data_IF_826707403399
#
_entry.id   IF_826707403399
#
_cell.length_a   1.000
_cell.length_b   1.000
_cell.length_c   1.000
_cell.angle_alpha   90.00
_cell.angle_beta   90.00
_cell.angle_gamma   90.00
#
_symmetry.space_group_name_H-M   'P 1'
#
loop_
_entity.id
_entity.type
_entity.pdbx_description
1 polymer ?
#
# COMPACT_ATOMS: atom_id res chain seq x y z
N UNK A 1 21.13 -15.22 5.93
CA UNK A 1 19.96 -15.04 6.65
C UNK A 1 19.68 -15.45 8.03
N UNK A 2 20.50 -17.25 8.17
CA UNK A 2 20.44 -17.50 9.67
C UNK A 2 21.17 -16.99 10.89
N UNK A 3 22.15 -15.89 10.45
CA UNK A 3 22.33 -15.09 11.55
C UNK A 3 21.58 -13.96 11.82
N UNK A 4 21.69 -13.36 11.00
CA UNK A 4 19.92 -12.34 10.90
C UNK A 4 19.21 -13.07 11.62
N UNK A 5 18.35 -14.47 11.45
CA UNK A 5 17.17 -14.53 11.84
C UNK A 5 17.69 -14.75 13.60
N UNK A 6 19.13 -15.10 13.69
CA UNK A 6 19.27 -15.31 15.54
C UNK A 6 19.49 -14.09 16.15
N UNK A 7 19.59 -13.03 15.55
CA UNK A 7 19.47 -11.68 16.34
C UNK A 7 18.16 -11.04 16.08
N UNK A 8 17.47 -11.32 15.01
CA UNK A 8 16.18 -11.01 15.41
C UNK A 8 15.44 -11.51 16.57
N UNK A 9 15.37 -12.89 16.42
CA UNK A 9 15.02 -13.68 17.75
C UNK A 9 15.21 -13.56 19.14
N UNK A 10 16.89 -12.78 19.18
CA UNK A 10 17.03 -12.26 20.72
C UNK A 10 16.61 -10.87 20.78
N UNK A 11 16.29 -9.90 19.93
CA UNK A 11 15.96 -8.94 20.22
C UNK A 11 14.27 -9.27 20.26
N UNK A 12 13.30 -10.32 19.84
CA UNK A 12 12.14 -10.09 19.99
C UNK A 12 12.39 -10.84 21.50
N UNK A 13 13.35 -11.73 22.12
CA UNK A 13 12.78 -12.00 23.55
C UNK A 13 13.20 -10.63 24.31
N UNK A 14 14.03 -9.81 23.89
CA UNK A 14 14.38 -8.52 24.61
C UNK A 14 13.17 -7.77 24.46
N UNK A 15 12.08 -7.55 23.62
CA UNK A 15 11.06 -6.98 23.58
C UNK A 15 9.99 -7.65 24.25
N UNK A 16 9.39 -8.83 23.98
CA UNK A 16 8.57 -9.80 25.12
C UNK A 16 8.76 -9.75 26.28
N UNK A 17 9.82 -9.90 26.68
CA UNK A 17 10.28 -10.00 27.55
C UNK A 17 10.56 -8.31 28.74
N UNK A 18 10.44 -7.12 28.33
CA UNK A 18 10.21 -5.80 28.97
C UNK A 18 11.32 -5.72 29.28
N UNK A 19 12.39 -5.40 28.54
CA UNK A 19 13.26 -5.01 28.85
C UNK A 19 14.37 -3.69 28.37
N UNK A 20 15.37 -3.65 29.03
CA UNK A 20 15.88 -2.07 28.16
C UNK A 20 15.02 -1.10 28.12
N UNK A 21 14.73 -0.57 26.70
CA UNK A 21 13.97 0.39 26.36
C UNK A 21 12.43 -0.30 26.37
N UNK A 22 12.09 -1.19 26.02
CA UNK A 22 10.80 -2.15 26.37
C UNK A 22 10.02 -2.22 27.99
N UNK A 23 11.25 -2.00 28.84
CA UNK A 23 11.01 -2.07 30.21
C UNK A 23 9.87 -1.20 31.07
N UNK A 24 9.53 0.26 29.83
CA UNK A 24 9.06 1.53 30.34
C UNK A 24 7.59 0.88 29.48
N UNK A 25 6.58 1.09 30.59
CA UNK A 25 5.15 0.84 30.51
C UNK A 25 4.87 1.52 29.22
N UNK A 26 4.61 3.29 29.29
CA UNK A 26 4.91 4.57 28.52
C UNK A 26 4.58 3.80 26.69
N UNK A 27 5.91 3.09 27.34
CA UNK A 27 6.51 2.65 24.99
C UNK A 27 5.19 1.72 24.64
N UNK A 28 4.53 0.60 25.58
CA UNK A 28 3.14 0.22 25.09
C UNK A 28 2.04 0.97 25.32
N UNK A 29 2.00 1.72 26.29
CA UNK A 29 0.52 2.63 26.06
C UNK A 29 0.70 3.63 24.71
N UNK A 30 1.83 4.15 24.19
CA UNK A 30 1.94 4.75 22.96
C UNK A 30 1.58 3.86 21.98
N UNK A 31 1.64 2.16 22.20
CA UNK A 31 1.47 1.95 20.64
C UNK A 31 0.09 1.78 20.35
N UNK A 32 -0.65 2.09 21.76
CA UNK A 32 -2.59 2.14 21.37
C UNK A 32 -2.66 3.13 20.61
N UNK A 33 -1.45 4.44 20.92
CA UNK A 33 -2.68 5.89 20.42
C UNK A 33 -1.88 6.42 19.13
N UNK A 34 -0.81 5.16 18.53
CA UNK A 34 -0.44 5.92 16.74
C UNK A 34 -0.28 4.10 15.59
N UNK A 35 -0.04 4.71 14.79
CA UNK A 35 0.02 3.25 14.30
C UNK A 35 0.73 2.62 14.04
N UNK A 36 1.03 1.26 13.84
CA UNK A 36 2.04 0.04 14.10
C UNK A 36 3.34 0.56 13.34
N UNK A 37 3.05 1.10 12.00
CA UNK A 37 4.70 1.17 11.48
C UNK A 37 4.93 2.71 12.32
N UNK A 38 4.33 3.80 12.71
CA UNK A 38 5.17 4.78 13.12
C UNK A 38 5.63 4.57 14.89
N UNK A 39 4.92 3.80 15.18
CA UNK A 39 5.40 3.31 16.70
C UNK A 39 6.82 2.79 16.44
N UNK A 40 6.87 1.40 15.34
CA UNK A 40 8.30 0.36 15.32
C UNK A 40 9.64 1.42 14.37
N UNK A 41 8.96 2.84 13.62
CA UNK A 41 10.17 3.49 13.56
C UNK A 41 10.56 4.56 15.01
N UNK A 42 9.60 4.92 15.80
CA UNK A 42 10.16 5.73 16.90
C UNK A 42 10.38 5.11 17.90
N UNK A 43 10.35 3.70 18.41
CA UNK A 43 10.95 2.59 19.50
C UNK A 43 11.65 1.55 19.17
N UNK A 44 11.97 0.74 17.62
CA UNK A 44 12.47 -0.10 17.36
C UNK A 44 14.16 0.28 17.09
N UNK A 45 14.42 1.95 17.33
CA UNK A 45 16.09 2.05 16.87
C UNK A 45 16.61 1.11 17.83
N UNK A 46 16.31 0.86 18.72
CA UNK A 46 17.37 -0.07 19.97
C UNK A 46 17.45 -1.94 19.31
N UNK A 47 16.54 -1.88 18.54
CA UNK A 47 16.66 -3.35 17.82
C UNK A 47 15.87 -3.69 16.44
N UNK A 48 17.10 -3.21 16.02
CA UNK A 48 17.26 -2.74 14.49
C UNK A 48 16.82 -4.26 13.13
N UNK A 49 17.39 -5.60 13.69
CA UNK A 49 16.78 -6.65 12.68
C UNK A 49 15.30 -6.83 12.98
N UNK A 50 15.16 -6.75 14.11
CA UNK A 50 13.29 -6.73 14.79
C UNK A 50 12.79 -5.67 14.14
N UNK A 51 12.97 -4.46 14.30
CA UNK A 51 12.28 -3.51 13.43
C UNK A 51 12.56 -3.56 12.17
N UNK A 52 13.22 -3.95 11.19
CA UNK A 52 13.80 -4.59 10.32
C UNK A 52 12.51 -5.29 9.21
N UNK A 53 12.31 -6.95 10.01
CA UNK A 53 11.36 -7.74 10.09
C UNK A 53 9.72 -7.08 10.50
N UNK A 54 9.65 -6.31 11.45
CA UNK A 54 8.16 -5.55 12.13
C UNK A 54 8.04 -4.79 10.41
N UNK A 55 9.00 -3.97 9.97
CA UNK A 55 8.44 -3.37 8.88
C UNK A 55 7.95 -3.73 7.90
N UNK A 56 8.52 -4.88 7.31
CA UNK A 56 8.48 -6.10 6.25
C UNK A 56 7.30 -6.53 6.67
N UNK A 57 7.07 -7.30 7.88
CA UNK A 57 5.28 -7.63 8.11
C UNK A 57 3.95 -6.53 7.94
N UNK A 58 4.63 -5.17 8.26
CA UNK A 58 3.12 -4.16 8.31
C UNK A 58 3.33 -3.69 6.80
N UNK A 59 4.08 -4.15 5.91
CA UNK A 59 3.97 -3.56 4.82
C UNK A 59 3.31 -4.91 3.93
N UNK A 60 3.04 -5.97 4.23
CA UNK A 60 2.51 -7.14 3.65
C UNK A 60 0.58 -6.76 3.84
N UNK A 61 0.18 -7.07 2.65
CA UNK A 61 -1.55 -6.26 2.63
C UNK A 61 -1.97 -7.69 3.38
N UNK A 62 -2.79 -7.39 4.35
CA UNK A 62 -3.78 -8.27 5.54
C UNK A 62 -4.37 -9.67 4.76
N UNK A 63 -5.03 -9.09 3.47
CA UNK A 63 -5.91 -9.98 2.72
C UNK A 63 -5.73 -10.06 0.98
N UNK A 64 -6.36 -11.22 -0.06
CA UNK A 64 -6.35 -11.31 -1.28
C UNK A 64 -7.02 -9.67 -1.47
N UNK A 65 -8.14 -9.87 -0.92
CA UNK A 65 -9.16 -8.77 -1.31
C UNK A 65 -8.67 -7.33 -1.88
N UNK A 66 -7.15 -6.99 -1.19
CA UNK A 66 -6.53 -5.43 -1.25
C UNK A 66 -6.49 -6.03 -2.76
N UNK A 67 -5.53 -6.97 -3.01
CA UNK A 67 -4.61 -7.31 -4.24
C UNK A 67 -5.90 -7.23 -5.48
N UNK A 68 -6.84 -8.06 -5.32
CA UNK A 68 -8.62 -8.49 -5.66
C UNK A 68 -8.42 -6.99 -6.69
N UNK A 69 -9.05 -5.87 -5.43
CA UNK A 69 -9.48 -4.66 -5.98
C UNK A 69 -8.31 -3.80 -6.57
N UNK A 70 -7.19 -3.36 -6.48
CA UNK A 70 -5.81 -3.35 -7.20
C UNK A 70 -6.11 -3.94 -8.70
N UNK A 71 -6.38 -5.05 -8.78
CA UNK A 71 -6.19 -5.56 -10.25
C UNK A 71 -7.42 -5.18 -10.70
N UNK A 72 -8.48 -5.25 -10.06
CA UNK A 72 -9.72 -4.75 -10.99
C UNK A 72 -9.85 -3.01 -11.34
N UNK A 73 -9.24 -2.16 -10.11
CA UNK A 73 -9.07 -0.96 -10.84
C UNK A 73 -8.09 -1.06 -11.90
N UNK A 74 -7.32 -1.90 -12.69
CA UNK A 74 -6.51 -1.97 -13.73
C UNK A 74 -6.71 -2.79 -14.34
N UNK A 75 -7.79 -3.56 -14.45
CA UNK A 75 -8.40 -4.66 -15.43
C UNK A 75 -8.12 -4.62 -16.73
N UNK A 76 -8.16 -3.02 -16.85
CA UNK A 76 -7.74 -2.69 -18.34
C UNK A 76 -6.64 -2.97 -19.56
N UNK A 77 -5.81 -3.42 -18.16
CA UNK A 77 -4.19 -3.46 -18.55
C UNK A 77 -3.94 -4.79 -18.74
N UNK A 78 -5.08 -5.44 -18.21
CA UNK A 78 -5.54 -6.99 -18.38
C UNK A 78 -6.00 -8.26 -18.83
N UNK A 79 -6.89 -6.92 -20.04
CA UNK A 79 -7.56 -7.36 -20.85
C UNK A 79 -7.28 -8.10 -21.60
N UNK A 80 -7.49 -9.20 -21.92
CA UNK A 80 -6.79 -10.18 -23.45
C UNK A 80 -7.10 -9.68 -24.41
N UNK A 81 -8.30 -9.23 -25.38
CA UNK A 81 -9.08 -8.60 -25.81
C UNK A 81 -8.61 -7.28 -26.58
N UNK A 82 -8.39 -6.48 -25.91
CA UNK A 82 -7.94 -5.04 -26.06
C UNK A 82 -6.29 -4.98 -25.78
N UNK A 83 -5.62 -5.73 -25.17
CA UNK A 83 -4.63 -6.02 -24.94
C UNK A 83 -3.30 -7.55 -24.75
N UNK A 84 -2.38 -7.57 -25.84
CA UNK A 84 -2.31 -8.35 -25.97
C UNK A 84 -0.76 -8.92 -25.30
N UNK A 85 -0.76 -8.29 -23.84
CA UNK A 85 0.39 -8.21 -22.82
C UNK A 85 0.50 -9.65 -21.94
N UNK A 86 1.55 -9.90 -22.31
CA UNK A 86 1.95 -11.04 -21.21
C UNK A 86 2.03 -11.26 -19.45
N UNK A 87 1.32 -12.02 -18.90
CA UNK A 87 0.69 -11.86 -17.25
C UNK A 87 2.06 -10.91 -16.67
N UNK A 88 3.26 -11.76 -16.47
CA UNK A 88 4.58 -10.66 -16.51
C UNK A 88 4.78 -8.84 -16.58
N UNK A 89 4.27 -8.66 -17.62
CA UNK A 89 4.16 -7.97 -18.29
C UNK A 89 2.72 -6.68 -17.85
N UNK A 90 1.94 -7.45 -17.74
CA UNK A 90 0.53 -6.27 -16.78
C UNK A 90 0.85 -6.68 -15.65
N UNK A 91 1.28 -7.18 -14.91
CA UNK A 91 1.38 -7.08 -13.67
C UNK A 91 2.28 -6.28 -12.86
N UNK A 92 3.66 -6.11 -13.69
CA UNK A 92 4.45 -5.12 -13.72
C UNK A 92 3.96 -3.60 -13.42
N UNK A 93 2.47 -3.82 -14.89
CA UNK A 93 2.38 -2.10 -15.18
C UNK A 93 0.79 -1.78 -14.13
N UNK A 94 0.56 -2.78 -13.45
CA UNK A 94 -0.64 -2.56 -12.19
C UNK A 94 0.06 -2.04 -10.94
N UNK A 95 1.18 -2.96 -11.23
CA UNK A 95 2.21 -2.34 -9.53
C UNK A 95 2.61 -0.89 -10.25
N UNK A 96 3.69 -0.59 -11.50
CA UNK A 96 3.90 0.72 -11.52
C UNK A 96 2.79 2.08 -11.34
N UNK A 97 1.33 1.70 -11.97
CA UNK A 97 0.36 2.74 -12.15
C UNK A 97 0.08 2.53 -10.44
N UNK A 98 -0.73 1.70 -9.95
CA UNK A 98 -0.76 1.55 -8.22
C UNK A 98 0.54 2.66 -7.50
N UNK A 99 2.03 2.60 -7.64
CA UNK A 99 2.81 2.88 -7.08
C UNK A 99 3.14 4.32 -7.40
N UNK A 100 3.17 4.41 -8.74
CA UNK A 100 2.96 6.21 -9.14
C UNK A 100 1.75 6.94 -8.52
N UNK A 101 0.73 6.02 -8.35
CA UNK A 101 -0.68 7.35 -8.00
C UNK A 101 -0.43 7.05 -6.36
N UNK A 102 0.26 6.31 -5.56
CA UNK A 102 0.22 6.26 -4.47
C UNK A 102 2.16 8.10 -4.33
N UNK A 103 2.97 7.27 -4.90
CA UNK A 103 3.50 8.78 -4.75
C UNK A 103 3.30 9.91 -4.94
N UNK A 104 2.61 9.73 -5.86
CA UNK A 104 1.59 11.14 -6.07
C UNK A 104 0.97 11.68 -4.74
N UNK A 105 -0.22 10.84 -4.32
CA UNK A 105 -0.78 11.45 -3.24
C UNK A 105 -0.01 11.66 -2.18
N UNK A 106 1.10 10.96 -1.98
CA UNK A 106 2.00 11.36 -1.15
C UNK A 106 3.18 12.35 -0.97
N UNK A 107 3.09 12.97 -2.66
CA UNK A 107 3.60 14.57 -2.23
C UNK A 107 2.83 15.63 -2.44
N UNK A 108 1.38 15.34 -2.25
CA UNK A 108 0.10 16.52 -1.50
C UNK A 108 0.82 16.87 -0.37
N UNK A 109 0.76 18.32 0.30
CA UNK A 109 1.01 18.98 1.12
C UNK A 109 0.24 18.70 2.59
N UNK A 110 -0.80 17.86 2.19
CA UNK A 110 -1.99 17.82 3.51
C UNK A 110 -2.42 16.52 3.36
N UNK A 111 -0.99 15.34 2.87
CA UNK A 111 -1.29 13.95 2.86
C UNK A 111 -1.00 13.17 4.06
N UNK A 112 -1.50 13.05 4.71
CA UNK A 112 -1.34 11.88 5.79
C UNK A 112 -2.15 10.50 5.56
N UNK A 113 -1.63 9.95 5.53
CA UNK A 113 -1.59 8.58 5.30
C UNK A 113 -2.79 8.05 6.22
N UNK A 114 -4.10 7.12 5.94
CA UNK A 114 -4.71 6.86 7.00
C UNK A 114 -4.23 5.95 7.36
N UNK A 115 -3.80 6.03 8.24
CA UNK A 115 -2.65 5.36 9.36
C UNK A 115 -4.03 4.39 10.70
N UNK A 116 -4.28 3.11 10.16
CA UNK A 116 -5.47 2.39 10.72
C UNK A 116 -4.45 1.72 11.88
N UNK A 117 -5.26 2.25 13.06
CA UNK A 117 -4.94 1.95 14.24
C UNK A 117 -5.11 0.25 14.58
N UNK A 118 -3.96 -0.77 15.55
CA UNK A 118 -4.69 -1.76 16.02
C UNK A 118 -5.84 -1.62 16.68
N UNK A 119 -7.17 -1.41 16.75
CA UNK A 119 -8.30 -1.64 17.59
C UNK A 119 -9.30 -2.15 16.62
N UNK A 120 -10.07 -2.94 17.30
CA UNK A 120 -11.35 -3.48 17.19
C UNK A 120 -12.52 -2.43 17.09
N UNK A 121 -11.67 -1.23 16.72
CA UNK A 121 -13.22 -0.04 16.59
C UNK A 121 -12.40 0.80 14.82
N UNK A 122 -12.59 -0.24 13.55
CA UNK A 122 -12.26 -0.13 12.36
C UNK A 122 -13.49 1.00 11.78
N UNK A 123 -15.08 0.75 13.16
CA UNK A 123 -16.16 1.79 12.92
C UNK A 123 -16.35 3.02 13.47
N UNK A 124 -14.98 3.62 13.85
CA UNK A 124 -14.46 4.80 14.65
C UNK A 124 -13.74 5.14 13.66
N UNK A 125 -12.49 4.73 13.15
CA UNK A 125 -11.46 5.14 12.42
C UNK A 125 -12.15 5.91 10.90
N UNK A 126 -13.15 6.68 10.68
CA UNK A 126 -13.41 6.92 9.87
C UNK A 126 -13.52 6.10 8.46
N UNK A 127 -13.86 4.54 8.29
CA UNK A 127 -13.75 4.00 7.49
C UNK A 127 -14.81 3.90 6.98
N UNK A 128 -15.81 4.98 7.00
CA UNK A 128 -17.37 4.59 6.78
C UNK A 128 -17.37 5.53 5.33
N UNK A 129 -16.56 6.17 5.12
CA UNK A 129 -17.13 7.19 4.20
C UNK A 129 -16.48 7.58 2.82
N UNK A 130 -15.02 7.04 2.94
CA UNK A 130 -13.71 7.24 1.71
C UNK A 130 -13.55 5.53 1.11
N UNK A 131 -14.04 4.34 0.62
CA UNK A 131 -13.34 3.60 -0.37
C UNK A 131 -12.22 4.61 -1.37
N UNK A 132 -11.38 4.06 -1.23
CA UNK A 132 -10.43 4.45 -2.13
C UNK A 132 -10.40 5.26 -3.13
N UNK A 133 -10.17 6.79 -2.84
CA UNK A 133 -9.80 8.20 -3.35
C UNK A 133 -11.36 8.66 -4.39
N UNK A 134 -12.21 9.41 -3.45
CA UNK A 134 -13.34 9.69 -4.75
C UNK A 134 -13.06 10.29 -5.83
N UNK A 135 -13.89 9.58 -6.37
CA UNK A 135 -13.47 8.81 -7.92
C UNK A 135 -14.75 9.88 -8.29
N UNK A 136 -14.40 11.12 -8.50
CA UNK A 136 -15.13 12.18 -9.16
C UNK A 136 -15.20 11.26 -11.04
N UNK A 137 -16.60 10.82 -11.01
CA UNK A 137 -16.85 10.17 -12.28
C UNK A 137 -16.35 10.55 -13.54
N UNK A 138 -15.39 10.16 -14.03
CA UNK A 138 -14.99 10.35 -15.22
C UNK A 138 -16.00 11.04 -16.23
N UNK A 139 -15.84 11.92 -16.42
CA UNK A 139 -16.65 12.96 -17.72
C UNK A 139 -16.54 12.04 -18.93
N UNK A 140 -17.10 11.36 -19.25
CA UNK A 140 -16.97 10.83 -20.56
C UNK A 140 -17.18 12.08 -21.80
N UNK A 141 -15.80 12.19 -21.95
CA UNK A 141 -15.35 13.66 -22.79
C UNK A 141 -15.63 12.44 -24.64
N UNK A 142 -16.79 12.79 -25.19
CA UNK A 142 -16.76 11.80 -26.73
C UNK A 142 -15.68 12.40 -27.56
N UNK A 143 -14.46 11.82 -27.59
CA UNK A 143 -13.73 11.47 -28.31
C UNK A 143 -14.08 11.71 -30.02
N UNK A 144 -14.34 12.38 -30.59
CA UNK A 144 -14.25 12.66 -32.12
C UNK A 144 -14.14 11.78 -33.06
N UNK A 145 -14.27 10.78 -33.84
CA UNK A 145 -13.36 9.22 -33.90
C UNK A 145 -12.85 10.45 -35.27
N UNK A 146 -11.75 10.31 -35.86
CA UNK A 146 -11.32 10.10 -36.87
C UNK A 146 -11.85 10.05 -38.33
N UNK A 147 -12.57 10.58 -39.37
CA UNK A 147 -13.31 10.27 -40.20
C UNK A 147 -12.26 9.91 -41.11
N UNK A 148 -11.60 8.70 -42.13
CA UNK A 148 -10.89 8.26 -42.85
C UNK A 148 -10.87 8.77 -44.14
N UNK A 149 -10.20 9.78 -44.90
CA UNK A 149 -10.44 10.35 -46.02
C UNK A 149 -10.23 9.48 -46.63
N UNK A 150 -11.82 10.15 -48.07
CA UNK A 150 -11.86 8.81 -49.24
C UNK A 150 -10.64 8.50 -50.01
N UNK A 151 -10.66 8.04 -50.62
CA UNK A 151 -9.08 7.56 -51.54
C UNK A 151 -9.65 7.64 -52.73
N UNK A 152 -9.44 8.81 -53.76
CA UNK A 152 -9.43 9.33 -55.00
C UNK A 152 -8.41 8.65 -55.58
N UNK A 153 -8.95 7.09 -56.58
CA UNK A 153 -8.34 6.95 -57.10
C UNK A 153 -8.16 7.59 -58.55
N UNK A 154 -6.97 8.03 -58.66
CA UNK A 154 -6.44 8.76 -60.13
C UNK A 154 -6.55 7.97 -60.83
N UNK A 155 -7.15 8.54 -62.04
CA UNK A 155 -6.91 7.11 -63.39
C UNK A 155 -5.86 6.93 -64.32
#
# INVERSE_FOLDING_TARGET
>A
VKAFCAKANGQLVICRGKKSLFARSWIFESAEKQPAYEWWDSNGASIPELQTVARIILSQPASSSICERINGEFAFAKDPHRNRIGHMKSEKLVSLFHNLRLLARMKKPAYSEPAIGWNDEDNKVGLVKYGVAEYAASKTVGIMVPTRPEITLEP
#
